data_IF_351866080203
#
_entry.id   IF_351866080203
#
_cell.length_a   1.000
_cell.length_b   1.000
_cell.length_c   1.000
_cell.angle_alpha   90.00
_cell.angle_beta   90.00
_cell.angle_gamma   90.00
#
_symmetry.space_group_name_H-M   'P 1'
#
loop_
_entity.id
_entity.type
_entity.pdbx_description
1 polymer ?
#
# COMPACT_ATOMS: atom_id res chain seq x y z
N UNK A 1 9.30 -8.33 -0.05
CA UNK A 1 8.59 -7.20 0.50
C UNK A 1 7.02 -8.00 -0.25
N UNK A 2 6.46 -8.51 0.90
CA UNK A 2 5.26 -9.03 0.94
C UNK A 2 4.17 -8.11 1.50
N UNK A 3 2.86 -8.05 0.79
CA UNK A 3 2.57 -6.98 1.75
C UNK A 3 0.63 -6.99 0.88
N UNK A 4 -0.20 -7.06 1.66
CA UNK A 4 -1.54 -6.63 1.68
C UNK A 4 -2.56 -5.43 2.23
N UNK A 5 -3.70 -5.44 1.64
CA UNK A 5 -4.38 -4.45 2.51
C UNK A 5 -5.99 -4.40 2.03
N UNK A 6 -6.83 -4.18 2.64
CA UNK A 6 -8.36 -4.16 2.66
C UNK A 6 -9.19 -2.70 3.26
N UNK A 7 -10.47 -3.27 3.13
CA UNK A 7 -11.61 -2.62 3.50
C UNK A 7 -12.80 -3.24 4.19
N UNK A 8 -13.21 -2.94 4.81
CA UNK A 8 -14.45 -3.64 5.14
C UNK A 8 -15.20 -2.93 4.98
N UNK A 9 -16.07 -2.70 3.76
CA UNK A 9 -16.68 -2.01 2.62
C UNK A 9 -15.98 -1.21 2.20
N UNK A 10 -15.97 -0.66 1.04
CA UNK A 10 -15.02 0.04 0.00
C UNK A 10 -15.87 1.29 -0.62
N UNK A 11 -15.69 2.62 -0.28
CA UNK A 11 -15.00 2.93 1.73
C UNK A 11 -15.23 2.14 2.70
N UNK A 12 -14.65 2.30 4.01
CA UNK A 12 -15.02 1.64 5.47
C UNK A 12 -13.77 1.44 6.19
N UNK A 13 -13.65 0.91 7.32
CA UNK A 13 -12.60 0.71 8.35
C UNK A 13 -11.80 -0.30 7.47
N UNK A 14 -10.53 -0.08 7.25
CA UNK A 14 -9.46 -0.69 6.50
C UNK A 14 -7.85 -1.23 7.25
N UNK A 15 -7.05 -2.41 6.84
CA UNK A 15 -5.79 -2.21 7.21
C UNK A 15 -4.84 -2.74 6.12
N UNK A 16 -3.63 -2.72 6.39
CA UNK A 16 -2.32 -3.17 5.52
C UNK A 16 -1.69 -4.07 6.47
N UNK A 17 -1.17 -5.26 6.03
CA UNK A 17 0.19 -5.87 6.39
C UNK A 17 1.26 -5.89 5.67
N UNK A 18 2.46 -6.39 6.27
CA UNK A 18 3.43 -6.34 5.38
C UNK A 18 4.56 -6.58 6.40
N UNK A 19 4.78 -7.49 5.20
CA UNK A 19 6.25 -8.55 5.66
C UNK A 19 7.53 -8.04 5.03
N UNK A 20 8.48 -7.77 5.91
CA UNK A 20 9.32 -7.53 4.98
C UNK A 20 10.84 -8.48 5.35
N UNK A 21 11.53 -8.86 4.58
CA UNK A 21 12.30 -10.20 4.29
C UNK A 21 13.50 -9.63 3.70
N UNK A 22 14.80 -9.63 4.50
CA UNK A 22 16.10 -9.68 3.85
C UNK A 22 16.25 -11.27 3.77
N UNK A 23 16.46 -11.20 2.53
CA UNK A 23 16.66 -12.83 1.91
C UNK A 23 18.37 -13.11 2.08
N UNK A 24 19.68 -12.38 2.36
CA UNK A 24 20.61 -12.63 2.71
C UNK A 24 20.65 -13.24 4.37
N UNK A 25 20.45 -12.45 5.13
CA UNK A 25 20.24 -12.88 6.60
C UNK A 25 19.41 -13.54 6.80
N UNK A 26 18.21 -13.63 6.22
CA UNK A 26 16.77 -14.29 7.21
C UNK A 26 15.90 -13.53 8.01
N UNK A 27 16.58 -12.25 8.42
CA UNK A 27 15.41 -11.42 8.92
C UNK A 27 14.21 -10.67 8.32
N UNK A 28 13.75 -11.34 9.51
CA UNK A 28 11.90 -10.87 9.07
C UNK A 28 11.53 -9.87 9.68
N UNK A 29 11.05 -9.15 9.26
CA UNK A 29 9.97 -7.87 10.02
C UNK A 29 8.79 -8.00 9.20
N UNK A 30 7.31 -7.55 10.50
CA UNK A 30 6.01 -7.54 10.15
C UNK A 30 6.07 -6.11 10.47
N UNK A 31 4.80 -5.61 10.02
CA UNK A 31 4.07 -4.14 10.15
C UNK A 31 2.53 -4.16 9.99
N UNK A 32 2.11 -3.74 10.26
CA UNK A 32 0.56 -3.42 10.14
C UNK A 32 0.03 -2.27 10.84
N UNK A 33 -1.28 -1.67 10.00
CA UNK A 33 -1.54 -0.80 11.06
C UNK A 33 -3.24 -0.51 10.35
N UNK A 34 -4.43 0.45 11.21
CA UNK A 34 -5.89 -0.12 10.95
C UNK A 34 -5.61 1.52 10.57
N UNK A 35 -7.06 1.34 10.24
CA UNK A 35 -7.47 2.87 9.10
C UNK A 35 -8.93 2.88 9.88
N UNK A 36 -10.18 4.50 10.45
CA UNK A 36 -10.92 4.15 10.65
C UNK A 36 -11.80 4.35 9.09
N UNK A 37 -11.63 4.99 8.48
CA UNK A 37 -12.38 5.29 7.09
C UNK A 37 -11.48 5.34 5.93
N UNK A 38 -11.40 4.59 4.94
CA UNK A 38 -10.36 3.97 4.03
C UNK A 38 -10.71 3.80 2.60
N UNK A 39 -9.89 2.92 1.71
CA UNK A 39 -10.71 2.31 0.35
C UNK A 39 -9.28 1.30 0.19
N UNK A 40 -9.64 -0.39 -0.08
CA UNK A 40 -8.98 -0.88 -0.41
C UNK A 40 -7.68 -0.65 -1.39
N UNK A 41 -7.77 0.26 -2.38
CA UNK A 41 -6.97 0.72 -2.83
C UNK A 41 -5.79 1.45 -2.31
N UNK A 42 -6.43 2.16 -1.56
CA UNK A 42 -5.35 3.17 -0.48
C UNK A 42 -4.38 1.86 0.41
N UNK A 43 -5.04 1.26 0.88
CA UNK A 43 -4.45 0.18 1.84
C UNK A 43 -3.31 -1.09 1.09
N UNK A 44 -4.31 -1.16 0.09
CA UNK A 44 -2.95 -2.00 -0.84
C UNK A 44 -1.80 -0.96 -1.22
N UNK A 45 -1.65 0.42 -1.65
CA UNK A 45 -0.32 1.14 -1.78
C UNK A 45 -0.51 1.32 -0.45
N UNK A 46 -0.60 1.71 0.56
CA UNK A 46 -0.28 2.08 1.69
C UNK A 46 0.70 0.90 2.40
N UNK A 47 0.47 -0.43 2.36
CA UNK A 47 1.24 -1.66 2.26
C UNK A 47 2.81 -1.32 2.21
N UNK A 48 2.41 -1.41 0.80
CA UNK A 48 4.29 -1.32 -0.39
C UNK A 48 4.71 0.11 0.03
N UNK A 49 3.96 1.02 0.45
CA UNK A 49 4.52 2.75 1.07
C UNK A 49 5.47 2.42 2.37
N UNK A 50 4.12 1.74 3.35
CA UNK A 50 4.87 1.63 4.42
C UNK A 50 6.01 0.26 4.72
N UNK A 51 5.95 -0.34 3.97
CA UNK A 51 7.41 -1.79 4.14
C UNK A 51 8.45 -0.78 3.11
N UNK A 52 8.51 0.11 2.12
CA UNK A 52 9.87 0.57 1.32
C UNK A 52 10.27 2.01 2.84
N UNK A 53 9.24 2.33 3.42
CA UNK A 53 9.88 3.18 3.99
C UNK A 53 10.61 2.49 5.77
N UNK A 54 9.96 1.30 5.86
CA UNK A 54 11.00 0.42 6.93
C UNK A 54 12.59 0.24 6.44
N UNK A 55 12.97 0.52 5.17
CA UNK A 55 13.55 0.34 4.30
C UNK A 55 15.58 1.35 4.89
N UNK A 56 16.28 1.05 5.74
CA UNK A 56 17.00 2.03 6.67
C UNK A 56 18.36 2.33 5.72
N UNK A 57 18.43 1.42 4.43
CA UNK A 57 19.89 1.40 3.58
C UNK A 57 19.60 1.56 2.28
N UNK A 58 20.39 2.70 1.69
CA UNK A 58 19.77 2.72 -0.01
C UNK A 58 20.97 2.76 -0.80
N UNK A 59 20.88 2.39 -2.44
CA UNK A 59 19.74 1.82 -2.50
C UNK A 59 19.25 -0.20 -2.23
N UNK A 60 18.78 -0.38 -2.60
CA UNK A 60 18.48 -2.21 -2.60
C UNK A 60 17.80 -2.21 -3.22
N UNK A 61 17.95 -3.40 -3.80
CA UNK A 61 17.41 -4.06 -4.61
C UNK A 61 15.87 -4.85 -3.90
N UNK A 62 14.67 -4.53 -4.37
CA UNK A 62 13.29 -4.93 -3.39
C UNK A 62 12.63 -5.45 -4.60
N UNK A 63 11.99 -7.00 -4.33
CA UNK A 63 11.07 -7.66 -5.21
C UNK A 63 9.56 -7.55 -4.52
N UNK A 64 8.76 -6.38 -4.69
CA UNK A 64 7.17 -6.41 -4.28
C UNK A 64 6.49 -7.83 -5.03
N UNK A 65 5.91 -8.09 -3.88
CA UNK A 65 4.90 -9.56 -3.66
C UNK A 65 3.65 -8.71 -3.73
N UNK A 66 2.22 -8.79 -4.36
CA UNK A 66 1.07 -8.61 -4.32
C UNK A 66 0.00 -9.06 -4.96
N UNK A 67 -1.23 -9.19 -4.00
CA UNK A 67 -2.43 -9.71 -5.17
C UNK A 67 -2.93 -8.75 -5.31
N UNK A 68 -2.00 -7.59 -5.88
CA UNK A 68 -2.73 -5.94 -6.05
C UNK A 68 -2.49 -5.74 -7.59
N UNK A 69 -3.71 -6.01 -8.37
CA UNK A 69 -3.73 -5.47 -9.54
C UNK A 69 -3.13 -3.99 -9.61
N UNK A 70 -3.66 -3.38 -8.99
CA UNK A 70 -3.85 -1.89 -8.93
C UNK A 70 -2.47 -1.47 -8.70
N UNK A 71 -1.88 -2.07 -7.70
CA UNK A 71 -0.24 -1.60 -7.96
C UNK A 71 0.61 -1.99 -8.85
N UNK A 72 0.70 -3.43 -8.93
CA UNK A 72 1.88 -4.53 -10.12
C UNK A 72 1.66 -3.45 -11.67
N UNK A 73 0.26 -3.38 -11.91
CA UNK A 73 -0.74 -2.42 -13.45
C UNK A 73 0.42 -1.56 -13.65
N UNK A 74 -0.18 -0.32 -12.08
CA UNK A 74 0.63 0.84 -12.31
C UNK A 74 2.32 0.84 -12.50
N UNK A 75 2.22 0.08 -12.47
CA UNK A 75 4.14 0.14 -12.15
C UNK A 75 4.37 -0.25 -13.54
N UNK A 76 4.18 -1.80 -13.72
CA UNK A 76 4.81 -2.98 -14.76
C UNK A 76 4.15 -1.85 -15.77
N UNK A 77 3.10 -1.75 -16.26
CA UNK A 77 2.55 -1.25 -17.51
C UNK A 77 2.84 0.24 -17.74
N UNK A 78 3.66 0.97 -16.37
CA UNK A 78 4.19 2.39 -16.64
C UNK A 78 3.20 3.14 -16.92
N UNK A 79 1.83 2.79 -16.11
CA UNK A 79 0.84 3.73 -15.87
C UNK A 79 1.45 4.96 -15.53
N UNK A 80 1.98 4.42 -14.09
CA UNK A 80 2.08 5.78 -12.53
C UNK A 80 2.96 6.60 -13.59
N UNK A 81 4.24 6.01 -14.60
CA UNK A 81 5.14 7.82 -15.32
C UNK A 81 4.33 8.52 -16.34
N UNK A 82 3.00 7.93 -16.64
CA UNK A 82 2.55 8.81 -17.54
C UNK A 82 1.47 9.68 -17.22
N UNK A 83 0.78 8.81 -15.43
CA UNK A 83 0.11 10.14 -14.57
C UNK A 83 0.87 10.98 -14.05
N UNK A 84 2.29 10.60 -13.63
CA UNK A 84 3.34 11.94 -12.95
C UNK A 84 3.47 13.01 -13.90
N UNK A 85 3.65 12.70 -15.92
CA UNK A 85 4.23 13.54 -16.30
C UNK A 85 3.12 14.69 -16.64
N UNK A 86 1.55 14.16 -16.27
CA UNK A 86 0.52 14.76 -16.47
C UNK A 86 0.37 15.64 -14.86
N UNK A 87 1.02 15.69 -13.97
CA UNK A 87 1.04 15.87 -12.89
C UNK A 87 -0.33 15.53 -12.20
N UNK A 88 -0.66 14.36 -12.17
CA UNK A 88 -1.47 13.37 -12.17
C UNK A 88 -3.00 13.26 -11.64
N UNK A 89 -3.25 14.68 -13.33
CA UNK A 89 -4.40 15.61 -12.86
C UNK A 89 -6.04 14.13 -13.58
N UNK A 90 -6.68 14.06 -12.12
CA UNK A 90 -7.83 13.68 -12.52
C UNK A 90 -7.33 11.98 -12.07
N UNK A 91 -6.28 11.70 -11.44
CA UNK A 91 -5.93 10.24 -10.57
C UNK A 91 -6.40 10.73 -9.18
N UNK A 92 -7.20 9.44 -8.79
CA UNK A 92 -7.26 9.04 -7.68
C UNK A 92 -6.07 8.72 -6.42
N UNK A 93 -5.51 9.08 -5.26
CA UNK A 93 -4.57 8.75 -4.16
C UNK A 93 -3.65 9.58 -4.47
N UNK A 94 -3.31 10.52 -5.17
CA UNK A 94 -1.96 11.06 -6.40
C UNK A 94 -1.21 11.29 -4.78
N UNK A 95 -1.47 11.75 -3.68
CA UNK A 95 -0.41 11.72 -2.51
C UNK A 95 -0.06 10.29 -2.29
N UNK A 96 -0.51 9.24 -2.44
CA UNK A 96 0.01 7.88 -2.06
C UNK A 96 1.24 7.47 -3.06
N UNK A 97 0.95 8.15 -4.10
CA UNK A 97 1.87 7.39 -5.51
C UNK A 97 2.94 8.34 -5.11
N UNK A 98 2.50 9.39 -4.75
CA UNK A 98 3.68 10.76 -4.83
C UNK A 98 4.88 10.03 -3.56
N UNK A 99 4.34 9.48 -3.04
CA UNK A 99 4.94 9.10 -1.45
C UNK A 99 5.86 7.81 -2.18
N UNK A 100 4.80 6.84 -3.07
CA UNK A 100 5.75 5.59 -3.69
C UNK A 100 6.71 5.87 -4.62
N UNK A 101 6.80 7.13 -5.08
CA UNK A 101 7.88 7.18 -6.30
C UNK A 101 9.44 8.05 -5.73
N UNK A 102 9.10 8.83 -4.51
CA UNK A 102 10.23 8.92 -3.58
C UNK A 102 10.74 7.71 -3.13
N UNK A 103 10.51 6.65 -2.92
CA UNK A 103 11.25 5.12 -2.88
C UNK A 103 11.72 4.01 -4.27
N UNK A 104 10.41 4.30 -5.10
CA UNK A 104 10.94 3.86 -6.13
C UNK A 104 12.02 4.63 -7.12
N UNK A 105 12.44 5.45 -6.94
CA UNK A 105 13.49 6.41 -7.45
C UNK A 105 14.88 6.18 -6.27
N UNK A 106 14.56 5.83 -5.43
CA UNK A 106 15.98 5.54 -4.60
C UNK A 106 16.36 3.82 -4.46
N UNK A 107 15.67 2.86 -4.97
CA UNK A 107 15.79 1.77 -4.46
C UNK A 107 15.53 1.33 -6.33
N UNK A 108 16.28 -0.34 -6.71
CA UNK A 108 16.22 -0.84 -7.96
C UNK A 108 14.56 -1.92 -7.33
N UNK A 109 13.69 -1.47 -7.74
CA UNK A 109 11.89 -2.28 -7.34
C UNK A 109 11.27 -2.78 -8.64
N UNK A 110 11.25 -4.34 -8.19
CA UNK A 110 9.94 -5.47 -9.43
C UNK A 110 9.15 -5.59 -8.65
N UNK A 111 7.43 -5.67 -9.45
CA UNK A 111 6.65 -6.20 -8.46
C UNK A 111 6.56 -7.36 -9.16
N UNK A 112 5.73 -8.51 -8.68
CA UNK A 112 5.67 -9.46 -9.11
C UNK A 112 4.05 -9.82 -8.48
N UNK A 113 2.81 -9.85 -9.24
CA UNK A 113 1.78 -10.57 -8.81
C UNK A 113 1.65 -11.75 -8.08
N UNK A 114 1.06 -11.56 -7.22
CA UNK A 114 0.53 -13.33 -6.87
C UNK A 114 -1.08 -13.58 -6.95
N UNK A 115 -1.47 -14.29 -7.16
CA UNK A 115 -3.03 -14.99 -6.92
C UNK A 115 -4.02 -14.87 -5.37
N UNK A 116 -4.48 -13.95 -5.20
CA UNK A 116 -5.20 -14.39 -3.88
C UNK A 116 -5.44 -15.63 -3.18
N UNK A 117 -4.97 -16.25 -2.39
CA UNK A 117 -5.81 -17.75 -1.84
C UNK A 117 -4.63 -18.98 -2.31
N UNK A 118 -4.15 -18.43 -2.98
CA UNK A 118 -3.09 -19.25 -3.52
C UNK A 118 -1.79 -20.12 -2.78
N UNK A 119 -2.48 -20.37 -1.77
CA UNK A 119 -1.25 -21.06 -0.59
C UNK A 119 0.13 -20.27 -0.89
N UNK A 120 0.25 -19.08 -1.10
CA UNK A 120 1.60 -18.59 -0.95
C UNK A 120 1.29 -17.64 0.81
N UNK A 121 2.10 -19.11 1.29
CA UNK A 121 2.10 -18.09 3.06
C UNK A 121 2.25 -16.96 3.37
N UNK A 122 3.12 -16.53 3.35
CA UNK A 122 3.71 -14.77 3.78
C UNK A 122 2.47 -13.80 2.82
N UNK A 123 1.86 -13.88 1.47
CA UNK A 123 0.29 -13.49 1.44
C UNK A 123 -0.50 -13.28 2.04
N UNK A 124 -1.40 -14.77 2.69
CA UNK A 124 -1.74 -15.15 3.76
C UNK A 124 -1.33 -14.51 5.17
N UNK A 125 0.11 -14.27 5.25
CA UNK A 125 -0.10 -13.75 6.27
C UNK A 125 -0.37 -12.42 6.78
N UNK A 126 -0.11 -11.17 5.63
CA UNK A 126 -0.19 -10.00 5.02
C UNK A 126 -1.59 -9.97 5.40
N UNK A 127 -2.73 -10.80 4.37
CA UNK A 127 -4.24 -10.76 4.71
C UNK A 127 -4.21 -10.32 6.27
N UNK A 128 -4.24 -12.02 6.98
CA UNK A 128 -4.30 -11.95 8.26
C UNK A 128 -3.95 -10.65 9.34
N UNK A 129 -2.60 -10.33 8.90
CA UNK A 129 -2.74 -9.04 9.90
C UNK A 129 -3.27 -7.74 9.07
N UNK A 130 -3.48 -7.53 7.88
CA UNK A 130 -4.68 -6.29 7.28
C UNK A 130 -5.79 -6.26 8.15
N UNK A 131 -6.61 -7.50 7.52
CA UNK A 131 -7.76 -7.95 8.50
C UNK A 131 -8.03 -7.45 9.84
N UNK A 132 -6.98 -8.04 10.80
CA UNK A 132 -6.69 -7.92 11.88
C UNK A 132 -6.73 -6.42 12.59
N UNK A 133 -5.85 -5.52 11.95
CA UNK A 133 -5.58 -4.20 11.85
C UNK A 133 -6.82 -3.50 11.84
N UNK A 134 -7.72 -3.73 10.64
CA UNK A 134 -9.10 -3.20 10.59
C UNK A 134 -9.95 -3.26 11.12
N UNK A 135 -9.80 -4.27 12.40
CA UNK A 135 -10.55 -4.79 13.54
C UNK A 135 -10.36 -4.19 14.51
N UNK A 136 -9.35 -3.42 14.50
CA UNK A 136 -8.54 -2.56 16.05
C UNK A 136 -9.50 -1.23 16.03
N UNK A 137 -9.97 -1.63 17.65
CA UNK A 137 -10.57 -0.09 18.36
C UNK A 137 -10.02 1.12 17.94
N UNK A 138 -8.50 0.77 18.22
CA UNK A 138 -7.68 2.41 18.37
C UNK A 138 -6.94 2.20 16.71
N UNK A 139 -7.83 2.96 15.33
CA UNK A 139 -6.94 3.11 14.59
C UNK A 139 -6.73 4.22 13.85
N UNK A 140 -5.97 4.57 13.16
CA UNK A 140 -5.62 6.01 12.50
C UNK A 140 -6.66 6.74 11.62
N UNK A 141 -6.37 7.39 11.47
CA UNK A 141 -7.62 8.75 10.45
C UNK A 141 -6.54 8.68 9.39
N UNK A 142 -7.45 8.25 8.04
CA UNK A 142 -6.78 8.41 6.79
C UNK A 142 -6.90 9.84 6.42
N UNK A 143 -6.52 11.15 6.81
CA UNK A 143 -6.49 12.31 6.87
C UNK A 143 -6.53 13.02 5.14
N UNK A 144 -5.95 12.41 4.26
CA UNK A 144 -5.87 12.91 3.00
C UNK A 144 -7.20 12.15 2.36
N UNK A 145 -8.02 11.33 2.58
CA UNK A 145 -9.24 10.62 2.03
C UNK A 145 -9.79 10.96 2.31
N UNK A 146 -10.25 11.19 4.24
CA UNK A 146 -11.15 11.98 5.06
C UNK A 146 -11.71 13.12 4.59
N UNK A 147 -10.43 13.73 4.18
CA UNK A 147 -10.25 15.46 3.70
C UNK A 147 -11.41 15.67 2.60
N UNK A 148 -10.63 15.04 1.45
CA UNK A 148 -11.36 15.01 -0.26
C UNK A 148 -12.68 14.42 -0.01
N UNK A 149 -13.04 13.84 0.66
CA UNK A 149 -14.70 12.94 1.29
C UNK A 149 -15.48 14.62 1.05
N UNK A 150 -15.17 15.28 2.71
CA UNK A 150 -15.38 16.82 3.34
C UNK A 150 -15.72 17.30 2.20
N UNK A 151 -14.42 17.76 1.45
CA UNK A 151 -14.62 18.84 -0.06
C UNK A 151 -15.76 18.61 -1.00
N UNK A 152 -15.94 17.34 -1.55
CA UNK A 152 -16.83 16.61 -2.33
C UNK A 152 -18.48 16.78 -1.56
N UNK A 153 -18.23 16.39 -0.55
CA UNK A 153 -19.75 16.52 0.54
C UNK A 153 -20.08 18.14 0.55
N UNK A 154 -19.33 19.24 0.11
CA UNK A 154 -19.39 20.55 0.39
C UNK A 154 -18.88 21.38 1.75
N UNK A 155 -18.39 20.48 2.64
CA UNK A 155 -18.26 20.74 4.00
C UNK A 155 -16.51 21.48 3.87
N UNK A 156 -17.00 22.74 4.26
CA UNK A 156 -15.30 23.46 4.53
C UNK A 156 -14.87 23.09 6.05
N UNK A 157 -13.84 23.39 5.72
CA UNK A 157 -13.12 23.33 7.16
C UNK A 157 -13.36 24.61 7.65
#
# INVERSE_FOLDING_TARGET
LYTDGSSRGNPGPGGYGVILEDIKSGVIRECSEGYKLTTNNRMELMAVIAGLEKLNISPVDVEIITDSRYVCDAVEKKWLFKWESKGFKNKKNKDLWKRFLIHFNKHKIITTWVKVHNNHRQNERCDFLALSASKKTNKKTDHEYEKNIQTKMGFKD
#
